data_IF_175539010505
#
_entry.id   IF_175539010505
#
_cell.length_a   1.000
_cell.length_b   1.000
_cell.length_c   1.000
_cell.angle_alpha   90.00
_cell.angle_beta   90.00
_cell.angle_gamma   90.00
#
_symmetry.space_group_name_H-M   'P 1'
#
loop_
_entity.id
_entity.type
_entity.pdbx_description
1 polymer ?
#
# COMPACT_ATOMS: atom_id res chain seq x y z
N UNK A 1 16.96 -21.72 6.59
CA UNK A 1 15.93 -20.22 6.19
C UNK A 1 16.75 -19.20 6.39
N UNK A 2 16.92 -18.43 5.19
CA UNK A 2 17.63 -17.84 4.86
C UNK A 2 16.72 -16.16 5.20
N UNK A 3 18.16 -15.35 6.14
CA UNK A 3 16.98 -13.99 6.76
C UNK A 3 15.98 -13.25 5.79
N UNK A 4 14.97 -13.07 6.08
CA UNK A 4 14.60 -12.20 5.21
C UNK A 4 15.24 -11.10 5.05
N UNK A 5 15.47 -10.32 3.40
CA UNK A 5 16.11 -9.50 2.93
C UNK A 5 15.34 -7.91 4.14
N UNK A 6 16.18 -6.94 4.23
CA UNK A 6 15.81 -5.88 4.89
C UNK A 6 14.60 -5.23 4.37
N UNK A 7 14.03 -4.28 5.19
CA UNK A 7 12.11 -4.52 4.88
C UNK A 7 12.42 -3.15 3.37
N UNK A 8 11.39 -4.42 2.36
CA UNK A 8 11.20 -3.46 1.20
C UNK A 8 10.48 -2.49 1.25
N UNK A 9 10.54 -1.15 1.96
CA UNK A 9 9.69 -0.06 2.53
C UNK A 9 10.02 1.25 1.83
N UNK A 10 8.76 1.66 0.75
CA UNK A 10 9.01 3.13 0.03
C UNK A 10 10.02 3.80 1.33
N UNK A 11 11.31 4.57 0.56
CA UNK A 11 11.92 5.98 1.03
C UNK A 11 10.72 6.40 0.43
N UNK A 12 9.89 6.71 1.03
CA UNK A 12 9.17 8.50 0.68
C UNK A 12 9.38 9.57 1.33
N UNK A 13 10.46 10.18 1.57
CA UNK A 13 10.00 11.62 1.88
C UNK A 13 8.71 12.05 2.43
N UNK A 14 8.53 12.17 3.45
CA UNK A 14 6.96 13.26 3.99
C UNK A 14 6.88 14.17 4.07
N UNK A 15 5.91 14.85 3.16
CA UNK A 15 5.79 16.50 2.89
C UNK A 15 6.81 16.79 4.27
N UNK A 16 6.82 16.71 4.77
CA UNK A 16 8.07 16.76 6.02
C UNK A 16 8.95 17.17 5.72
N UNK A 17 9.91 16.04 4.82
CA UNK A 17 10.91 15.61 4.29
C UNK A 17 11.43 14.59 5.21
N UNK A 18 10.80 13.89 5.89
CA UNK A 18 11.49 12.88 6.91
C UNK A 18 11.57 11.63 6.06
N UNK A 19 12.42 10.71 6.64
CA UNK A 19 12.86 9.53 5.73
C UNK A 19 13.07 8.45 7.24
N UNK A 20 11.97 7.31 6.73
CA UNK A 20 12.18 6.06 7.78
C UNK A 20 13.30 5.08 7.38
N UNK A 21 14.19 4.82 8.31
CA UNK A 21 15.48 3.63 8.05
C UNK A 21 15.20 2.73 9.46
N UNK A 22 15.66 1.56 8.75
CA UNK A 22 15.77 0.44 9.70
C UNK A 22 16.35 0.49 10.72
N UNK A 23 16.19 0.48 12.08
CA UNK A 23 17.19 0.51 13.24
C UNK A 23 17.85 -0.63 13.67
N UNK A 24 16.72 -1.54 13.51
CA UNK A 24 16.73 -2.83 13.59
C UNK A 24 16.09 -4.02 13.17
N UNK A 25 15.64 -4.92 13.16
CA UNK A 25 15.08 -5.70 12.50
C UNK A 25 12.94 -5.35 12.77
N UNK A 26 13.32 -4.69 14.01
CA UNK A 26 11.80 -4.30 14.49
C UNK A 26 11.76 -3.14 14.90
N UNK A 27 12.82 -2.40 14.79
CA UNK A 27 12.15 -0.82 14.89
C UNK A 27 12.93 0.09 13.71
N UNK A 28 12.20 1.48 13.36
CA UNK A 28 12.73 2.23 12.72
C UNK A 28 13.17 3.58 13.47
N UNK A 29 14.10 3.99 12.91
CA UNK A 29 13.74 5.33 13.29
C UNK A 29 13.36 6.36 11.74
N UNK A 30 13.01 7.49 11.97
CA UNK A 30 12.64 8.85 11.47
C UNK A 30 13.35 9.57 11.64
N UNK A 31 14.08 9.94 10.62
CA UNK A 31 15.44 11.45 10.36
C UNK A 31 14.51 12.09 9.33
N UNK A 32 14.89 13.15 9.54
CA UNK A 32 15.26 14.54 9.18
C UNK A 32 16.20 14.74 8.03
N UNK A 33 16.55 14.49 6.52
CA UNK A 33 18.10 14.27 6.22
C UNK A 33 18.74 15.69 6.73
N UNK A 34 17.62 16.63 6.58
CA UNK A 34 18.36 18.44 6.69
C UNK A 34 18.86 18.73 8.27
N UNK A 35 18.63 17.67 8.81
CA UNK A 35 18.62 18.18 10.58
C UNK A 35 18.41 16.21 11.70
N UNK A 36 19.99 15.99 10.93
CA UNK A 36 19.94 14.51 10.92
C UNK A 36 19.64 14.25 12.65
N UNK A 37 19.90 15.44 13.78
CA UNK A 37 20.08 15.49 15.26
C UNK A 37 18.63 15.25 15.40
N UNK A 38 17.64 15.40 14.67
CA UNK A 38 16.42 15.09 14.55
C UNK A 38 15.91 13.90 14.34
N UNK A 39 15.50 13.09 15.24
CA UNK A 39 15.57 11.63 15.17
C UNK A 39 14.02 11.13 15.77
N UNK A 40 13.52 10.63 15.23
CA UNK A 40 12.34 9.76 15.96
C UNK A 40 12.50 8.14 16.26
N UNK A 41 12.81 7.89 17.69
CA UNK A 41 12.32 5.87 17.49
C UNK A 41 10.86 5.45 17.45
N UNK A 42 10.54 4.61 16.24
CA UNK A 42 9.39 3.55 16.36
C UNK A 42 9.24 2.39 16.55
N UNK A 43 9.28 1.98 18.27
CA UNK A 43 9.42 0.62 18.66
C UNK A 43 8.21 -0.08 18.58
N UNK A 44 8.31 -1.05 19.47
CA UNK A 44 7.52 -2.13 19.78
C UNK A 44 6.72 -3.16 18.58
N UNK A 45 6.83 -3.52 17.34
CA UNK A 45 7.04 -4.28 16.68
C UNK A 45 7.77 -5.51 16.98
N UNK A 46 6.52 -6.45 16.88
CA UNK A 46 7.44 -7.57 17.34
C UNK A 46 7.65 -9.23 16.65
N UNK A 47 7.61 -8.53 15.22
CA UNK A 47 7.94 -9.09 14.50
C UNK A 47 8.90 -8.37 13.21
N UNK A 48 10.36 -9.07 12.25
CA UNK A 48 10.79 -7.71 11.83
C UNK A 48 9.96 -7.05 10.32
N UNK A 49 10.15 -5.71 10.89
CA UNK A 49 9.12 -4.97 10.00
C UNK A 49 9.39 -5.49 8.60
N UNK A 50 8.58 -5.32 7.05
CA UNK A 50 8.53 -5.66 6.06
C UNK A 50 8.48 -4.72 5.09
N UNK A 51 7.49 -3.24 5.48
CA UNK A 51 7.28 -2.37 4.48
C UNK A 51 6.58 -1.00 5.94
N UNK A 52 6.73 -0.10 5.34
CA UNK A 52 6.61 1.20 5.98
C UNK A 52 5.32 1.73 4.74
N UNK A 53 4.56 2.46 5.10
CA UNK A 53 3.48 3.54 4.93
C UNK A 53 3.52 5.09 5.66
N UNK A 54 3.63 5.97 5.08
CA UNK A 54 3.28 7.32 5.32
C UNK A 54 2.27 8.08 5.34
N UNK A 55 1.41 8.28 6.01
CA UNK A 55 0.31 9.08 5.96
C UNK A 55 0.49 10.28 4.58
N UNK A 56 -0.29 11.10 3.87
CA UNK A 56 0.01 11.86 2.72
C UNK A 56 0.52 13.23 3.67
N UNK A 57 -0.14 13.25 4.89
CA UNK A 57 0.61 15.10 5.70
C UNK A 57 1.69 14.87 6.18
N UNK A 58 2.07 13.11 6.43
CA UNK A 58 3.65 12.93 7.03
C UNK A 58 2.94 13.12 7.93
N UNK A 59 1.80 12.64 9.39
CA UNK A 59 1.63 12.92 10.36
C UNK A 59 2.01 11.46 11.22
N UNK A 60 1.55 10.40 10.62
CA UNK A 60 1.03 9.32 10.70
C UNK A 60 2.35 8.13 10.10
N UNK A 61 2.85 7.38 10.66
CA UNK A 61 3.54 5.90 10.24
C UNK A 61 2.85 4.98 10.77
N UNK A 62 3.18 4.08 9.41
CA UNK A 62 2.37 2.41 9.74
C UNK A 62 3.70 1.33 9.12
N UNK A 63 3.36 0.90 9.67
CA UNK A 63 4.57 -0.16 9.50
C UNK A 63 4.05 -1.64 9.86
N UNK A 64 4.19 -2.78 9.25
CA UNK A 64 3.78 -4.30 9.68
C UNK A 64 4.89 -4.83 9.40
N UNK A 65 4.67 -6.69 10.01
CA UNK A 65 5.81 -7.52 10.18
C UNK A 65 5.52 -8.32 9.75
N UNK A 66 6.41 -8.94 9.23
CA UNK A 66 6.56 -10.45 8.83
C UNK A 66 6.03 -11.94 9.78
N UNK A 67 5.35 -11.21 10.55
CA UNK A 67 4.10 -12.00 11.59
C UNK A 67 2.96 -11.64 11.57
N UNK A 68 2.51 -10.50 10.57
CA UNK A 68 1.23 -10.05 10.79
C UNK A 68 0.81 -9.32 12.32
N UNK A 69 1.78 -8.55 12.96
CA UNK A 69 1.65 -7.68 13.35
C UNK A 69 1.97 -6.26 12.72
N UNK A 70 1.27 -5.51 12.98
CA UNK A 70 1.20 -3.75 12.41
C UNK A 70 0.67 -2.92 13.17
N UNK A 71 1.48 -1.84 13.09
CA UNK A 71 1.41 -0.74 14.14
C UNK A 71 1.35 0.75 13.36
N UNK A 72 1.01 1.75 13.90
CA UNK A 72 0.74 3.09 13.41
C UNK A 72 1.67 3.89 14.60
N UNK A 73 2.27 4.73 13.95
CA UNK A 73 2.92 5.69 15.31
C UNK A 73 2.74 7.34 14.64
N UNK A 74 2.62 8.33 15.52
CA UNK A 74 2.68 9.72 15.34
C UNK A 74 4.13 9.93 15.15
N UNK A 75 4.23 10.13 13.74
CA UNK A 75 5.93 10.73 13.35
C UNK A 75 6.67 11.61 13.77
N UNK A 76 6.10 12.46 15.11
CA UNK A 76 6.59 13.83 15.74
C UNK A 76 7.01 12.92 16.50
N UNK A 77 6.54 12.17 17.42
CA UNK A 77 6.89 11.71 18.83
C UNK A 77 7.40 10.33 18.89
N UNK A 78 6.79 9.33 17.99
CA UNK A 78 6.83 8.45 17.87
C UNK A 78 5.90 7.45 19.08
N UNK A 79 4.96 8.06 19.41
CA UNK A 79 3.96 7.56 20.47
C UNK A 79 3.21 6.36 19.28
N UNK A 80 2.91 5.18 19.87
CA UNK A 80 2.49 4.27 19.54
C UNK A 80 0.98 4.54 18.95
N UNK A 81 0.20 5.00 18.03
CA UNK A 81 -1.43 5.07 17.88
C UNK A 81 -2.50 4.09 18.07
N UNK A 82 -1.97 2.78 17.33
CA UNK A 82 -2.60 2.01 17.11
C UNK A 82 -1.69 0.71 17.20
N UNK A 83 -2.13 -0.65 17.09
CA UNK A 83 -1.47 -1.81 17.31
C UNK A 83 -2.18 -3.29 16.75
N UNK A 84 -1.98 -3.57 16.10
CA UNK A 84 -2.90 -5.18 15.57
C UNK A 84 -1.79 -6.24 15.74
N UNK A 85 -1.78 -7.25 16.94
CA UNK A 85 -1.52 -7.83 17.49
C UNK A 85 -2.88 -9.35 16.49
N UNK A 86 -1.90 -10.54 16.25
CA UNK A 86 -2.33 -11.76 16.10
C UNK A 86 -2.81 -11.96 14.56
N UNK A 87 -2.86 -10.77 13.51
CA UNK A 87 -3.24 -11.06 12.04
C UNK A 87 -2.60 -12.27 11.61
N UNK A 88 -3.27 -13.26 11.39
CA UNK A 88 -2.68 -14.78 10.97
C UNK A 88 -1.65 -14.51 9.25
N UNK A 89 -2.17 -13.31 8.86
CA UNK A 89 -1.93 -13.24 7.29
C UNK A 89 -0.81 -12.59 7.25
N UNK A 90 0.19 -12.30 6.22
CA UNK A 90 1.30 -12.23 5.93
C UNK A 90 0.67 -10.68 5.28
N UNK A 91 0.78 -9.73 5.48
CA UNK A 91 0.52 -8.17 4.92
C UNK A 91 2.02 -7.92 3.88
N UNK A 92 1.09 -7.80 2.71
CA UNK A 92 2.03 -7.43 1.20
C UNK A 92 2.41 -5.94 1.20
N UNK A 93 1.49 -5.23 1.07
CA UNK A 93 1.56 -3.71 0.97
C UNK A 93 0.39 -2.94 1.85
N UNK A 94 0.54 -2.03 2.09
CA UNK A 94 -0.09 -1.01 2.75
C UNK A 94 0.23 0.22 2.17
N UNK A 95 -0.85 1.29 1.76
CA UNK A 95 -1.24 2.63 1.67
C UNK A 95 -2.58 3.07 2.28
N UNK A 96 -1.91 4.58 2.52
CA UNK A 96 -3.03 5.44 3.07
C UNK A 96 -3.88 6.09 1.65
N UNK A 97 -5.09 6.35 2.06
CA UNK A 97 -6.03 6.75 1.55
C UNK A 97 -5.97 8.49 1.44
N UNK A 98 -6.56 9.01 0.34
CA UNK A 98 -5.94 10.21 -0.12
C UNK A 98 -6.35 11.73 1.16
N UNK A 99 -7.34 11.52 1.77
CA UNK A 99 -7.61 12.56 3.00
C UNK A 99 -7.14 11.49 4.62
N UNK A 100 -6.04 10.36 4.49
CA UNK A 100 -5.38 10.09 5.46
C UNK A 100 -6.11 9.13 6.56
N UNK A 101 -7.52 9.38 6.20
CA UNK A 101 -8.88 8.62 6.98
C UNK A 101 -8.51 7.29 6.99
N UNK A 102 -8.40 6.22 6.38
CA UNK A 102 -7.97 5.11 6.05
C UNK A 102 -6.45 4.49 5.50
N UNK A 103 -6.50 3.41 5.79
CA UNK A 103 -5.52 2.03 5.73
C UNK A 103 -6.06 1.26 4.67
N UNK A 104 -5.03 0.66 3.44
CA UNK A 104 -5.81 -0.40 2.43
C UNK A 104 -4.24 -1.12 3.22
N UNK A 105 -4.77 -2.16 3.67
CA UNK A 105 -3.43 -3.45 3.85
C UNK A 105 -3.42 -4.39 2.65
N UNK A 106 -2.93 -5.36 1.77
CA UNK A 106 -2.97 -6.13 1.27
C UNK A 106 -2.26 -7.44 1.51
N UNK A 107 -3.56 -8.66 1.60
CA UNK A 107 -2.74 -9.68 2.54
C UNK A 107 -2.26 -11.23 1.66
N UNK A 108 -1.44 -11.91 1.97
CA UNK A 108 -1.46 -13.54 0.83
C UNK A 108 -2.68 -14.05 1.17
N UNK A 109 -3.66 -14.20 2.07
CA UNK A 109 -4.70 -14.45 2.27
C UNK A 109 -5.72 -14.21 1.19
N UNK A 110 -5.29 -13.30 0.05
CA UNK A 110 -6.07 -13.02 -0.94
C UNK A 110 -6.85 -11.89 -0.48
N UNK A 111 -6.84 -11.54 -0.24
CA UNK A 111 -7.84 -9.83 0.74
C UNK A 111 -7.24 -8.77 0.52
N UNK A 112 -7.80 -7.76 0.15
CA UNK A 112 -7.95 -6.36 0.77
C UNK A 112 -8.51 -6.00 1.78
N UNK A 113 -7.86 -5.42 2.49
CA UNK A 113 -8.59 -4.45 3.78
C UNK A 113 -8.41 -3.33 4.37
N UNK A 114 -9.55 -2.55 4.68
CA UNK A 114 -9.42 -1.24 4.82
C UNK A 114 -9.56 -0.64 6.27
N UNK A 115 -8.65 0.02 7.14
CA UNK A 115 -8.84 -0.13 8.29
C UNK A 115 -9.31 1.17 8.45
N UNK A 116 -9.71 1.63 9.71
CA UNK A 116 -9.68 3.43 10.03
C UNK A 116 -8.46 3.80 10.47
N UNK A 117 -7.49 4.63 9.89
CA UNK A 117 -5.70 5.60 10.17
C UNK A 117 -5.73 5.33 11.69
N UNK A 118 -6.63 5.72 12.16
CA UNK A 118 -6.63 6.44 13.77
C UNK A 118 -6.50 5.30 15.15
N UNK A 119 -7.16 3.89 14.76
CA UNK A 119 -7.22 2.82 15.89
C UNK A 119 -7.18 1.47 14.90
N UNK A 120 -6.92 1.62 13.77
CA UNK A 120 -6.29 0.28 13.05
C UNK A 120 -7.93 -0.14 13.54
N UNK A 121 -8.77 -0.29 13.46
CA UNK A 121 -10.57 -0.86 13.31
C UNK A 121 -10.58 -1.43 11.83
N UNK A 122 -11.21 -2.87 11.67
CA UNK A 122 -11.28 -2.91 10.67
C UNK A 122 -13.18 -2.29 10.30
N UNK A 123 -12.69 -1.87 9.02
CA UNK A 123 -13.75 -1.36 8.47
C UNK A 123 -14.20 -1.97 7.25
N UNK A 124 -14.05 -2.45 6.31
CA UNK A 124 -13.79 -3.44 5.04
C UNK A 124 -13.70 -4.71 4.56
N UNK A 125 -13.57 -5.22 3.96
CA UNK A 125 -12.88 -6.26 2.78
C UNK A 125 -12.89 -6.02 1.40
N UNK A 126 -12.07 -5.80 0.49
CA UNK A 126 -12.31 -5.80 -0.76
C UNK A 126 -13.02 -7.88 -1.50
N UNK A 127 -14.33 -7.42 -1.60
CA UNK A 127 -14.60 -8.59 -2.05
C UNK A 127 -14.42 -8.93 -3.60
N UNK A 128 -15.05 -10.26 -4.19
CA UNK A 128 -15.45 -9.85 -5.54
C UNK A 128 -14.19 -11.46 -5.97
N UNK A 129 -12.67 -11.33 -5.86
CA UNK A 129 -11.98 -11.79 -6.62
C UNK A 129 -11.27 -13.39 -5.86
N UNK A 130 -11.59 -14.51 -5.77
CA UNK A 130 -11.18 -15.75 -4.82
C UNK A 130 -9.81 -15.71 -6.06
N UNK A 131 -8.62 -16.18 -5.06
CA UNK A 131 -7.42 -16.30 -6.16
C UNK A 131 -6.56 -14.85 -6.07
N UNK A 132 -7.20 -13.63 -6.19
CA UNK A 132 -6.30 -12.96 -6.02
C UNK A 132 -5.47 -12.40 -5.34
N UNK A 133 -4.04 -12.51 -5.52
CA UNK A 133 -3.06 -11.49 -4.77
C UNK A 133 -2.74 -10.56 -5.22
N UNK A 134 -2.91 -9.40 -4.57
CA UNK A 134 -2.75 -8.39 -5.23
C UNK A 134 -0.83 -7.66 -4.65
N UNK A 135 0.30 -7.13 -5.94
CA UNK A 135 1.45 -7.09 -5.35
C UNK A 135 1.28 -5.87 -4.71
N UNK A 136 0.56 -4.88 -5.73
CA UNK A 136 -0.03 -2.89 -5.42
C UNK A 136 -1.00 -2.81 -5.57
N UNK A 137 -1.47 -1.74 -4.63
CA UNK A 137 -2.51 -1.03 -4.87
C UNK A 137 -2.15 0.63 -4.94
N UNK A 138 -3.41 1.06 -5.27
CA UNK A 138 -3.37 2.89 -4.73
C UNK A 138 -5.08 2.78 -5.17
N UNK A 139 -5.61 4.52 -3.78
CA UNK A 139 -6.46 5.04 -4.26
C UNK A 139 -6.61 5.50 -5.79
N UNK A 140 -7.22 5.94 -6.13
CA UNK A 140 -7.67 7.14 -6.45
C UNK A 140 -7.58 8.42 -5.71
N UNK A 141 -7.29 9.89 -6.81
CA UNK A 141 -7.33 11.02 -5.63
C UNK A 141 -8.35 11.58 -4.89
N UNK A 142 -9.25 11.07 -5.95
CA UNK A 142 -10.65 11.63 -5.39
C UNK A 142 -11.37 10.61 -4.09
N UNK A 143 -10.29 9.45 -3.84
CA UNK A 143 -10.69 8.53 -2.28
C UNK A 143 -11.61 7.36 -3.02
N UNK A 144 -12.42 7.47 -3.75
CA UNK A 144 -13.96 6.84 -3.96
C UNK A 144 -13.31 5.41 -4.95
N UNK A 145 -11.89 4.93 -5.49
CA UNK A 145 -11.54 3.97 -6.21
C UNK A 145 -10.64 3.51 -5.70
N UNK A 146 -10.37 1.78 -5.52
CA UNK A 146 -8.82 1.09 -5.56
C UNK A 146 -8.55 0.67 -6.63
N UNK A 147 -7.68 0.67 -7.10
CA UNK A 147 -7.00 -0.34 -8.35
C UNK A 147 -6.19 -1.43 -7.48
N UNK A 148 -5.55 -2.06 -7.87
CA UNK A 148 -4.58 -3.25 -7.47
C UNK A 148 -4.32 -4.18 -8.39
N UNK A 149 -2.62 -5.03 -9.20
CA UNK A 149 -2.51 -5.50 -9.81
C UNK A 149 -1.88 -6.74 -9.13
N UNK A 150 -2.31 -8.31 -9.60
CA UNK A 150 -1.91 -9.24 -9.52
C UNK A 150 -0.47 -9.93 -10.16
N UNK A 151 0.14 -10.69 -10.26
CA UNK A 151 1.34 -11.20 -10.52
C UNK A 151 1.18 -11.37 -11.95
N UNK A 152 -0.54 -11.81 -12.38
CA UNK A 152 -0.82 -12.32 -13.82
C UNK A 152 -0.66 -11.25 -14.54
N UNK A 153 -0.44 -9.48 -14.51
CA UNK A 153 -0.52 -8.51 -14.96
C UNK A 153 -2.19 -8.27 -15.02
N UNK A 154 -3.63 -8.63 -14.12
CA UNK A 154 -4.61 -8.20 -14.56
C UNK A 154 -4.69 -6.98 -13.73
N UNK A 155 -5.72 -6.16 -13.87
CA UNK A 155 -5.54 -5.05 -12.78
C UNK A 155 -7.14 -4.94 -12.06
N UNK A 156 -7.31 -4.55 -10.98
CA UNK A 156 -9.05 -4.63 -10.53
C UNK A 156 -9.25 -3.28 -10.21
N UNK A 157 -10.41 -3.08 -10.40
CA UNK A 157 -10.82 -1.70 -9.62
C UNK A 157 -12.22 -2.25 -8.88
N UNK A 158 -12.39 -1.53 -8.04
CA UNK A 158 -13.01 -1.71 -6.47
C UNK A 158 -13.39 -0.33 -6.33
N UNK A 159 -14.86 -0.50 -5.45
CA UNK A 159 -15.44 0.94 -4.95
C UNK A 159 -14.80 0.79 -3.55
N UNK A 160 -14.16 1.80 -2.84
CA UNK A 160 -13.61 2.08 -1.82
C UNK A 160 -14.69 2.58 -0.52
N UNK A 161 -15.74 2.53 -1.13
CA UNK A 161 -17.18 3.10 -0.33
C UNK A 161 -17.38 1.45 0.65
N UNK A 162 -17.59 0.86 -0.62
CA UNK A 162 -18.44 -0.54 0.01
C UNK A 162 -17.73 -1.90 -0.01
N UNK A 163 -15.89 -1.69 -0.70
CA UNK A 163 -15.22 -2.93 -0.94
C UNK A 163 -15.99 -3.75 -1.90
N UNK A 164 -16.86 -3.33 -3.19
CA UNK A 164 -17.45 -4.26 -4.47
C UNK A 164 -16.31 -4.18 -4.94
N UNK A 165 -16.51 -5.41 -5.73
CA UNK A 165 -15.38 -5.07 -7.12
C UNK A 165 -16.34 -4.99 -8.09
N UNK A 166 -15.52 -3.97 -8.72
CA UNK A 166 -16.63 -3.27 -9.90
C UNK A 166 -16.23 -3.86 -10.96
N UNK A 167 -15.04 -4.42 -11.03
CA UNK A 167 -14.35 -5.37 -12.65
C UNK A 167 -13.01 -5.42 -12.65
N UNK A 168 -12.62 -5.90 -13.80
CA UNK A 168 -11.41 -5.99 -14.55
C UNK A 168 -11.29 -4.58 -15.23
N UNK A 169 -10.02 -3.61 -14.88
CA UNK A 169 -9.24 -2.65 -16.24
C UNK A 169 -8.75 -3.33 -16.95
N UNK A 170 -7.91 -3.30 -17.11
CA UNK A 170 -7.24 -4.34 -18.28
C UNK A 170 -6.31 -6.00 -17.46
N UNK A 171 -6.17 -6.51 -18.31
CA UNK A 171 -5.05 -7.65 -18.40
C UNK A 171 -3.85 -7.34 -19.21
N UNK A 172 -3.08 -6.76 -18.73
CA UNK A 172 -1.57 -6.70 -19.42
C UNK A 172 -1.00 -8.32 -19.91
N UNK A 173 -0.12 -8.76 -20.98
CA UNK A 173 0.57 -9.92 -21.21
C UNK A 173 2.08 -9.92 -20.73
N UNK A 174 1.96 -10.48 -19.85
CA UNK A 174 3.21 -11.05 -19.14
C UNK A 174 3.27 -10.97 -17.43
N UNK A 175 3.79 -10.47 -16.44
CA UNK A 175 4.39 -9.79 -15.23
C UNK A 175 3.30 -8.65 -15.26
N UNK A 176 3.44 -8.75 -13.51
CA UNK A 176 2.49 -7.39 -13.01
C UNK A 176 3.14 -6.57 -12.85
N UNK A 177 2.24 -5.10 -13.27
CA UNK A 177 3.08 -4.25 -13.62
C UNK A 177 3.43 -3.68 -12.61
N UNK A 178 4.95 -3.25 -12.44
CA UNK A 178 5.84 -2.36 -11.51
C UNK A 178 5.38 -1.05 -10.93
N UNK A 179 3.97 -0.03 -11.39
CA UNK A 179 3.61 0.74 -11.35
C UNK A 179 2.40 1.14 -11.59
N UNK A 180 1.52 1.84 -10.59
CA UNK A 180 0.14 1.89 -11.06
C UNK A 180 -0.16 3.28 -10.46
N UNK A 181 -0.66 4.30 -11.05
CA UNK A 181 -0.63 5.45 -10.57
C UNK A 181 -2.45 5.98 -11.50
N UNK A 182 -3.23 6.85 -10.86
CA UNK A 182 -4.31 7.38 -11.37
C UNK A 182 -4.04 8.38 -11.70
N UNK A 183 -4.50 9.33 -12.90
CA UNK A 183 -4.75 10.36 -13.33
C UNK A 183 -5.07 11.94 -12.09
N UNK A 184 -4.68 12.76 -12.20
CA UNK A 184 -5.10 13.46 -10.88
C UNK A 184 -6.64 13.97 -10.90
N UNK A 185 -7.44 13.95 -12.20
CA UNK A 185 -8.95 13.87 -12.12
C UNK A 185 -9.61 12.77 -11.98
N UNK A 186 -8.58 11.17 -11.45
CA UNK A 186 -8.88 10.19 -11.04
C UNK A 186 -9.88 9.38 -12.41
N UNK A 187 -9.78 9.93 -13.73
CA UNK A 187 -10.13 9.38 -14.80
C UNK A 187 -9.60 8.20 -15.63
N UNK A 188 -8.44 8.06 -15.40
CA UNK A 188 -7.42 7.57 -15.93
C UNK A 188 -6.41 6.80 -15.28
N UNK A 189 -5.95 5.45 -15.28
CA UNK A 189 -4.94 5.04 -14.99
C UNK A 189 -3.84 4.40 -15.65
N UNK A 190 -2.55 5.24 -15.01
CA UNK A 190 -1.43 5.12 -16.01
C UNK A 190 -0.47 3.79 -14.91
N UNK A 191 -0.24 3.09 -15.94
CA UNK A 191 0.24 2.11 -15.76
C UNK A 191 1.98 1.57 -16.75
N UNK A 192 3.23 1.52 -15.60
CA UNK A 192 4.18 1.30 -16.09
C UNK A 192 4.41 -0.17 -15.59
N UNK A 193 5.51 -0.78 -16.75
CA UNK A 193 6.53 -1.91 -16.09
C UNK A 193 6.45 -3.10 -16.09
N UNK A 194 5.44 -2.87 -17.57
CA UNK A 194 5.55 -4.88 -18.43
C UNK A 194 7.03 -4.62 -19.40
N UNK A 195 7.14 -5.64 -20.59
CA UNK A 195 7.83 -5.57 -21.29
C UNK A 195 7.50 -4.27 -22.82
N UNK A 196 6.35 -4.25 -22.39
CA UNK A 196 5.61 -3.29 -23.22
C UNK A 196 5.16 -1.63 -23.20
N UNK A 197 6.39 -1.53 -21.74
CA UNK A 197 6.32 0.09 -21.54
C UNK A 197 5.20 0.97 -20.32
N UNK A 198 4.64 1.78 -20.95
CA UNK A 198 4.10 2.75 -19.94
C UNK A 198 2.01 2.92 -20.90
N UNK A 199 1.51 2.42 -20.26
CA UNK A 199 0.19 2.74 -20.92
C UNK A 199 -0.79 3.76 -20.09
N UNK A 200 -1.84 4.36 -20.92
CA UNK A 200 -2.56 5.34 -20.13
C UNK A 200 -4.22 4.46 -20.31
N UNK A 201 -4.73 3.83 -19.65
CA UNK A 201 -6.35 3.96 -19.78
C UNK A 201 -7.65 4.22 -18.99
N UNK A 202 -8.59 4.27 -19.92
CA UNK A 202 -9.31 4.54 -18.55
C UNK A 202 -9.73 3.73 -17.28
N UNK A 203 -9.94 4.51 -16.29
CA UNK A 203 -10.02 4.06 -14.74
C UNK A 203 -11.56 3.27 -14.85
N UNK A 204 -12.05 2.72 -15.55
CA UNK A 204 -13.51 1.92 -16.06
C UNK A 204 -13.30 0.44 -16.01
N UNK A 205 -14.25 -0.47 -15.77
CA UNK A 205 -14.45 -2.07 -15.70
C UNK A 205 -15.09 -1.75 -16.81
N UNK A 206 -14.38 -1.46 -18.25
CA UNK A 206 -14.30 -2.10 -19.14
C UNK A 206 -14.01 -3.18 -20.35
N UNK A 207 -14.57 -4.17 -21.00
CA UNK A 207 -13.74 -5.40 -20.78
C UNK A 207 -12.43 -5.59 -21.79
N UNK A 208 -11.10 -6.06 -21.69
CA UNK A 208 -10.19 -6.11 -22.06
C UNK A 208 -9.91 -5.23 -23.40
N UNK A 209 -9.29 -4.19 -23.23
CA UNK A 209 -8.10 -3.78 -23.90
C UNK A 209 -6.79 -4.36 -24.38
N UNK A 210 -7.27 -5.41 -25.47
CA UNK A 210 -5.95 -5.89 -26.13
C UNK A 210 -5.05 -4.88 -26.30
N UNK A 211 -3.98 -4.51 -26.19
CA UNK A 211 -3.11 -3.24 -26.14
C UNK A 211 -2.90 -3.72 -27.47
N UNK A 212 -3.46 -3.00 -28.99
CA UNK A 212 -2.68 -3.88 -29.84
C UNK A 212 -1.32 -3.45 -30.02
N UNK A 213 -0.84 -4.09 -30.73
CA UNK A 213 1.03 -4.10 -30.96
C UNK A 213 0.74 -2.91 -32.24
N UNK A 214 1.47 -2.40 -32.85
CA UNK A 214 2.24 -1.35 -33.46
C UNK A 214 2.31 -2.23 -34.41
#
# INVERSE_FOLDING_TARGET
MNAPPLPYGQVRGTPAGQIALPASMQQLELVDPWSPERRVRLEGMKSPILHVAFSNDGSQVFAHGWRGDAKSWDARTGETLAELTGSSTMILSAVYSPDDSTILTLDEGHSGRLWRADDLSPLLRLEGRRSWVPLSARFSPDGSRIVAADRSGAIGLWDARDGAFAGTVARLQGDAPLHLAFTADSRDLIVAGSPLGAARLPATAEGLLAASEP
#
